data_IF_298537188135
#
_entry.id   IF_298537188135
#
_cell.length_a   1.000
_cell.length_b   1.000
_cell.length_c   1.000
_cell.angle_alpha   90.00
_cell.angle_beta   90.00
_cell.angle_gamma   90.00
#
_symmetry.space_group_name_H-M   'P 1'
#
loop_
_entity.id
_entity.type
_entity.pdbx_description
1 polymer ?
#
# COMPACT_ATOMS: atom_id res chain seq x y z
N UNK A 1 22.78 -16.06 -20.82
CA UNK A 1 22.09 -15.98 -19.66
C UNK A 1 21.64 -17.36 -19.20
N UNK A 2 21.33 -17.30 -18.39
CA UNK A 2 20.23 -18.56 -17.29
C UNK A 2 19.18 -18.08 -18.01
N UNK A 3 18.14 -18.89 -18.57
CA UNK A 3 16.62 -18.78 -18.71
C UNK A 3 16.12 -18.58 -16.97
N UNK A 4 14.67 -17.61 -17.07
CA UNK A 4 13.97 -17.92 -15.68
C UNK A 4 13.31 -19.54 -15.70
N UNK A 5 14.08 -19.54 -14.39
CA UNK A 5 12.94 -21.26 -13.58
C UNK A 5 11.62 -21.00 -13.18
N UNK A 6 10.88 -22.21 -13.93
CA UNK A 6 9.35 -22.14 -13.34
C UNK A 6 8.91 -21.56 -11.96
N UNK A 7 9.79 -21.99 -10.92
CA UNK A 7 9.75 -21.69 -9.81
C UNK A 7 9.87 -20.21 -9.35
N UNK A 8 10.89 -19.67 -10.24
CA UNK A 8 10.79 -17.88 -9.64
C UNK A 8 9.03 -17.20 -10.63
N UNK A 9 9.16 -17.41 -12.00
CA UNK A 9 7.51 -17.36 -12.40
C UNK A 9 6.29 -17.57 -11.81
N UNK A 10 6.23 -18.49 -10.92
CA UNK A 10 5.30 -18.81 -10.05
C UNK A 10 5.39 -17.84 -8.55
N UNK A 11 6.42 -18.16 -7.92
CA UNK A 11 7.06 -16.83 -6.82
C UNK A 11 6.73 -15.41 -7.26
N UNK A 12 6.80 -14.65 -8.95
CA UNK A 12 6.48 -13.48 -9.00
C UNK A 12 5.17 -13.30 -9.05
N UNK A 13 4.48 -14.33 -9.54
CA UNK A 13 2.93 -14.32 -9.60
C UNK A 13 2.02 -14.19 -8.05
N UNK A 14 2.70 -15.25 -7.41
CA UNK A 14 2.31 -15.00 -5.63
C UNK A 14 2.60 -13.00 -5.31
N UNK A 15 3.63 -12.95 -5.52
CA UNK A 15 3.94 -11.45 -5.14
C UNK A 15 2.79 -10.61 -5.69
N UNK A 16 3.23 -10.76 -6.87
CA UNK A 16 1.91 -9.55 -7.71
C UNK A 16 0.56 -9.50 -7.17
N UNK A 17 0.30 -10.98 -7.27
CA UNK A 17 -1.26 -10.88 -6.42
C UNK A 17 -1.08 -10.49 -4.71
N UNK A 18 -0.25 -10.61 -3.89
CA UNK A 18 -0.33 -10.19 -2.54
C UNK A 18 -0.10 -8.61 -2.89
N UNK A 19 0.79 -7.96 -4.02
CA UNK A 19 0.75 -6.76 -4.08
C UNK A 19 -0.99 -5.70 -4.69
N UNK A 20 -1.89 -7.00 -4.93
CA UNK A 20 -2.88 -6.35 -5.92
C UNK A 20 -2.25 -5.95 -7.28
N UNK A 21 -1.55 -5.52 -7.72
CA UNK A 21 -1.01 -4.90 -8.51
C UNK A 21 -1.79 -5.37 -10.11
N UNK A 22 -2.31 -4.09 -10.49
CA UNK A 22 -2.51 -4.10 -11.72
C UNK A 22 -1.87 -4.73 -12.95
N UNK A 23 -2.53 -5.08 -13.88
CA UNK A 23 -1.62 -5.58 -15.47
C UNK A 23 -0.82 -4.47 -15.84
N UNK A 24 -1.53 -3.71 -15.74
CA UNK A 24 -0.66 -2.43 -16.45
C UNK A 24 0.40 -1.53 -15.52
N UNK A 25 0.42 -1.47 -14.29
CA UNK A 25 1.05 -1.33 -13.69
C UNK A 25 2.52 -2.52 -13.36
N UNK A 26 2.00 -3.69 -13.43
CA UNK A 26 2.97 -4.56 -13.50
C UNK A 26 3.53 -4.42 -15.22
N UNK A 27 2.79 -4.30 -16.15
CA UNK A 27 4.02 -4.21 -17.42
C UNK A 27 4.67 -3.02 -17.30
N UNK A 28 4.18 -1.73 -16.71
CA UNK A 28 4.81 -0.60 -16.97
C UNK A 28 6.49 -1.09 -16.03
N UNK A 29 6.04 -1.66 -14.68
CA UNK A 29 7.41 -2.08 -14.01
C UNK A 29 8.44 -3.13 -15.29
N UNK A 30 7.99 -3.89 -15.59
CA UNK A 30 8.87 -5.13 -16.28
C UNK A 30 9.27 -4.01 -17.38
N UNK A 31 8.97 -2.92 -18.05
CA UNK A 31 8.80 -2.51 -19.08
C UNK A 31 10.19 -1.63 -18.89
N UNK A 32 10.09 -0.56 -18.23
CA UNK A 32 10.79 0.20 -17.06
C UNK A 32 12.17 -0.46 -16.51
N UNK A 33 12.23 -1.41 -16.27
CA UNK A 33 13.21 -2.14 -15.20
C UNK A 33 14.16 -3.07 -16.18
N UNK A 34 13.31 -3.64 -16.85
CA UNK A 34 14.15 -4.83 -17.87
C UNK A 34 13.71 -4.79 -19.06
N UNK A 35 12.96 -3.70 -19.65
CA UNK A 35 12.65 -3.83 -21.42
C UNK A 35 11.83 -4.75 -21.72
N UNK A 36 11.16 -5.64 -20.97
CA UNK A 36 10.54 -6.79 -21.30
C UNK A 36 8.81 -6.58 -21.06
N UNK A 37 8.06 -7.06 -22.09
CA UNK A 37 6.85 -6.88 -21.50
C UNK A 37 6.07 -8.22 -20.91
N UNK A 38 7.11 -9.49 -20.19
CA UNK A 38 6.45 -10.10 -19.17
C UNK A 38 7.20 -11.23 -18.90
N UNK A 39 6.97 -11.64 -17.49
CA UNK A 39 7.79 -12.33 -16.82
C UNK A 39 8.59 -13.10 -17.51
N UNK A 40 8.01 -14.18 -18.60
CA UNK A 40 8.84 -15.20 -19.26
C UNK A 40 9.76 -14.71 -20.25
N UNK A 41 9.81 -13.93 -20.29
CA UNK A 41 11.17 -13.14 -21.14
C UNK A 41 12.41 -12.84 -20.10
N UNK A 42 12.74 -12.19 -18.85
CA UNK A 42 13.48 -12.48 -18.08
C UNK A 42 14.14 -13.67 -18.03
N UNK A 43 15.87 -13.22 -18.21
CA UNK A 43 16.93 -13.98 -17.52
C UNK A 43 16.26 -14.09 -15.63
N UNK A 44 17.01 -15.69 -15.40
CA UNK A 44 16.54 -16.14 -13.98
C UNK A 44 17.51 -14.84 -13.22
N UNK A 45 18.63 -14.26 -13.34
CA UNK A 45 18.97 -12.93 -12.50
C UNK A 45 18.04 -11.88 -12.26
N UNK A 46 17.72 -11.78 -13.61
CA UNK A 46 16.54 -10.60 -13.54
C UNK A 46 15.32 -10.53 -13.12
N UNK A 47 14.93 -12.15 -12.99
CA UNK A 47 13.23 -12.87 -12.15
C UNK A 47 14.06 -12.64 -10.77
N UNK A 48 15.17 -12.77 -9.93
CA UNK A 48 15.76 -12.65 -9.19
C UNK A 48 15.66 -11.08 -8.26
N UNK A 49 16.57 -10.06 -9.31
CA UNK A 49 15.92 -8.37 -9.04
C UNK A 49 14.24 -8.27 -8.70
N UNK A 50 13.92 -8.45 -9.67
CA UNK A 50 11.93 -8.08 -9.94
C UNK A 50 11.44 -8.84 -8.36
N UNK A 51 11.95 -10.09 -8.20
CA UNK A 51 11.18 -10.64 -6.66
C UNK A 51 11.49 -9.65 -5.67
N UNK A 52 13.27 -9.24 -5.34
CA UNK A 52 13.78 -8.88 -4.26
C UNK A 52 12.84 -7.37 -4.41
N UNK A 53 12.50 -6.55 -5.14
CA UNK A 53 11.58 -5.30 -5.79
C UNK A 53 10.38 -5.25 -5.82
N UNK A 54 9.81 -6.83 -5.79
CA UNK A 54 7.91 -6.73 -5.22
C UNK A 54 7.96 -7.16 -3.56
N UNK A 55 9.18 -7.93 -3.14
CA UNK A 55 9.49 -8.01 -2.01
C UNK A 55 9.35 -6.64 -0.88
N UNK A 56 10.20 -6.27 -1.45
CA UNK A 56 10.64 -4.70 -0.74
C UNK A 56 9.16 -3.87 -0.66
N UNK A 57 8.34 -4.20 -2.06
CA UNK A 57 7.08 -2.95 -2.09
C UNK A 57 6.02 -3.88 -0.92
N UNK A 58 6.32 -5.17 -0.31
CA UNK A 58 5.39 -5.74 -0.10
C UNK A 58 5.47 -5.26 1.37
N UNK A 59 7.13 -4.85 1.99
CA UNK A 59 7.41 -4.55 2.74
C UNK A 59 7.38 -3.16 3.36
N UNK A 60 7.05 -2.37 2.52
CA UNK A 60 6.47 -0.98 2.09
C UNK A 60 5.30 -0.57 2.68
N UNK A 61 4.51 -1.84 2.80
CA UNK A 61 3.01 -1.49 2.31
C UNK A 61 2.54 -0.98 4.09
N UNK A 62 1.43 -0.67 4.75
CA UNK A 62 0.81 -0.21 6.14
C UNK A 62 1.01 -1.52 6.62
N UNK A 63 1.36 -1.50 7.81
CA UNK A 63 0.84 -2.85 8.87
C UNK A 63 -0.28 -2.96 8.95
N UNK A 64 -0.76 -3.94 9.52
CA UNK A 64 -2.68 -4.41 9.78
C UNK A 64 -2.82 -3.76 11.28
N UNK A 65 -1.59 -3.40 12.05
CA UNK A 65 -1.35 -2.88 13.43
C UNK A 65 -1.91 -1.46 12.70
N UNK A 66 -0.90 -0.99 11.65
CA UNK A 66 -1.47 0.65 11.12
C UNK A 66 -2.74 0.84 10.59
N UNK A 67 -3.00 -0.02 9.92
CA UNK A 67 -4.52 0.16 9.30
C UNK A 67 -5.82 0.01 10.36
N UNK A 68 -5.58 -1.16 11.59
CA UNK A 68 -6.71 -0.97 12.46
C UNK A 68 -6.21 0.01 13.19
N UNK A 69 -5.64 0.79 13.66
CA UNK A 69 -5.43 2.33 14.25
C UNK A 69 -5.92 3.27 13.15
N UNK A 70 -5.77 3.03 12.57
CA UNK A 70 -6.33 4.43 10.93
C UNK A 70 -7.94 4.24 11.16
N UNK A 71 -8.56 2.99 11.21
CA UNK A 71 -9.72 2.56 11.48
C UNK A 71 -10.62 2.84 12.61
N UNK A 72 -9.52 2.49 13.64
CA UNK A 72 -10.25 2.91 15.08
C UNK A 72 -10.55 4.36 15.60
N UNK A 73 -9.27 5.20 14.83
CA UNK A 73 -9.26 6.94 14.72
C UNK A 73 -10.29 7.57 13.71
N UNK A 74 -10.36 7.03 12.46
CA UNK A 74 -11.80 7.04 11.85
C UNK A 74 -12.99 6.96 11.51
N UNK A 75 -13.36 5.96 12.73
CA UNK A 75 -14.63 6.08 13.08
C UNK A 75 -14.98 6.94 14.81
N UNK A 76 -13.87 7.45 15.21
CA UNK A 76 -14.00 8.56 16.18
C UNK A 76 -13.99 9.89 15.44
N UNK A 77 -13.64 9.99 14.62
CA UNK A 77 -13.63 11.88 14.00
C UNK A 77 -14.47 11.29 13.41
N UNK A 78 -15.26 10.36 12.30
CA UNK A 78 -16.09 10.58 11.35
C UNK A 78 -16.98 9.42 11.09
N UNK A 79 -18.02 9.46 11.57
CA UNK A 79 -19.53 8.71 11.90
C UNK A 79 -19.88 7.94 10.71
N UNK A 80 -20.49 8.45 9.37
CA UNK A 80 -20.91 8.40 8.34
C UNK A 80 -20.02 9.00 6.63
N UNK A 81 -19.07 9.66 7.07
CA UNK A 81 -17.89 9.75 6.07
C UNK A 81 -17.13 8.44 5.42
N UNK A 82 -17.32 8.66 3.85
CA UNK A 82 -16.41 7.89 3.27
C UNK A 82 -15.05 7.24 3.83
N UNK A 83 -14.21 6.25 4.04
CA UNK A 83 -13.12 6.62 4.00
C UNK A 83 -12.21 6.68 3.06
N UNK A 84 -12.64 6.13 2.06
CA UNK A 84 -11.73 5.87 0.41
C UNK A 84 -11.69 7.25 -0.27
N UNK A 85 -12.59 8.48 0.32
CA UNK A 85 -12.54 9.69 -0.17
C UNK A 85 -11.70 10.43 0.93
N UNK A 86 -11.75 10.23 1.98
CA UNK A 86 -10.59 10.72 3.28
C UNK A 86 -8.96 10.36 2.73
N UNK A 87 -9.10 8.73 2.33
CA UNK A 87 -7.60 8.44 1.71
C UNK A 87 -7.72 9.19 0.96
N UNK A 88 -7.81 8.92 -0.37
CA UNK A 88 -7.57 10.41 -1.98
C UNK A 88 -7.52 11.32 -1.92
N UNK A 89 -7.79 12.13 -0.46
CA UNK A 89 -8.10 13.61 -0.33
C UNK A 89 -6.73 13.99 0.13
N UNK A 90 -6.10 12.67 0.83
CA UNK A 90 -4.93 13.22 1.98
C UNK A 90 -3.54 12.70 1.09
N UNK A 91 -4.37 11.28 0.01
CA UNK A 91 -2.81 10.29 -0.72
C UNK A 91 -2.99 10.55 -2.22
N UNK A 92 -4.01 10.96 -2.95
CA UNK A 92 -4.36 11.24 -4.13
C UNK A 92 -5.28 10.15 -4.78
N UNK A 93 -5.53 10.33 -5.84
CA UNK A 93 -7.06 9.09 -6.52
C UNK A 93 -6.46 8.37 -6.69
N UNK A 94 -6.75 7.34 -6.54
CA UNK A 94 -6.62 5.55 -6.68
C UNK A 94 -6.05 5.34 -5.22
N UNK A 95 -5.70 5.78 -4.54
CA UNK A 95 -5.07 5.17 -2.91
C UNK A 95 -6.15 4.58 -2.04
N UNK A 96 -6.12 3.38 -1.59
CA UNK A 96 -6.46 3.00 -0.74
C UNK A 96 -6.40 2.40 0.64
N UNK A 97 -6.74 1.26 1.59
CA UNK A 97 -6.20 0.94 2.48
C UNK A 97 -5.43 -0.12 2.35
N UNK A 98 -5.49 -0.67 1.21
CA UNK A 98 -4.68 -2.22 0.91
C UNK A 98 -3.71 -1.33 -0.30
N UNK A 99 -2.99 -0.15 -0.75
CA UNK A 99 -2.30 0.00 -1.38
C UNK A 99 -1.22 1.59 -0.84
N UNK A 100 -1.54 1.89 0.42
CA UNK A 100 -0.90 2.59 1.16
C UNK A 100 -0.09 2.31 1.57
N UNK A 101 1.32 3.01 1.49
CA UNK A 101 2.28 2.52 2.03
C UNK A 101 2.78 3.06 3.40
N UNK A 102 3.74 2.04 4.72
CA UNK A 102 3.60 2.59 5.91
C UNK A 102 3.52 4.18 6.30
N UNK A 103 4.60 4.85 5.55
CA UNK A 103 4.86 6.56 5.54
C UNK A 103 3.28 7.17 5.05
N UNK A 104 2.80 6.91 3.94
CA UNK A 104 1.18 7.28 4.11
C UNK A 104 0.19 6.84 5.26
N UNK A 105 -0.06 5.64 5.69
CA UNK A 105 -0.37 5.26 6.69
C UNK A 105 -0.35 6.02 8.37
N UNK A 106 1.19 6.02 8.54
CA UNK A 106 1.64 7.29 9.35
C UNK A 106 0.86 8.68 9.15
N UNK A 107 1.08 8.86 7.99
CA UNK A 107 0.57 10.34 8.05
C UNK A 107 -1.11 10.86 7.92
N UNK A 108 -1.94 9.63 7.91
CA UNK A 108 -3.07 10.04 8.09
C UNK A 108 -3.54 9.61 9.66
N UNK A 109 -2.71 8.57 10.07
CA UNK A 109 -3.27 8.41 11.56
C UNK A 109 -2.52 9.55 12.49
N UNK A 110 -1.74 10.41 12.18
CA UNK A 110 -1.06 11.79 12.50
C UNK A 110 -2.49 12.76 12.45
N UNK A 111 -2.96 12.80 11.42
CA UNK A 111 -3.97 13.88 10.96
C UNK A 111 -5.10 13.35 11.62
N UNK A 112 -5.73 12.21 11.67
CA UNK A 112 -6.67 11.75 12.65
C UNK A 112 -6.35 12.13 14.01
N UNK A 113 -5.11 11.75 14.55
CA UNK A 113 -4.87 11.97 15.82
C UNK A 113 -5.06 13.24 16.47
N UNK A 114 -4.75 14.27 15.46
CA UNK A 114 -5.01 15.77 15.56
C UNK A 114 -6.13 16.25 15.79
N UNK A 115 -7.15 15.46 15.10
CA UNK A 115 -8.74 16.01 14.70
C UNK A 115 -9.18 15.39 16.43
N UNK A 116 -8.94 14.33 16.56
CA UNK A 116 -9.43 13.75 18.21
C UNK A 116 -8.74 14.65 18.82
N UNK A 117 -7.72 15.04 18.98
CA UNK A 117 -7.14 15.74 19.91
C UNK A 117 -8.30 17.26 20.66
N UNK A 118 -8.50 17.66 18.90
CA UNK A 118 -9.17 19.05 19.37
C UNK A 118 -10.55 18.75 19.26
N UNK A 119 -11.12 17.92 19.33
CA UNK A 119 -12.49 17.02 19.79
C UNK A 119 -12.90 17.01 20.99
N UNK A 120 -11.50 16.55 21.64
CA UNK A 120 -11.77 16.57 23.45
C UNK A 120 -11.21 17.47 23.83
N UNK A 121 -10.69 18.51 23.27
CA UNK A 121 -10.26 19.76 24.00
C UNK A 121 -11.44 20.82 23.78
N UNK A 122 -12.36 20.71 22.87
CA UNK A 122 -13.76 21.30 22.28
C UNK A 122 -14.38 21.25 23.45
N UNK A 123 -15.04 19.36 23.09
CA UNK A 123 -15.95 19.49 23.77
C UNK A 123 -15.94 18.17 24.81
N UNK A 124 -15.17 17.76 25.19
CA UNK A 124 -14.31 17.28 26.42
C UNK A 124 -14.66 17.88 27.84
N UNK A 125 -14.24 19.02 28.32
CA UNK A 125 -14.39 19.77 29.12
C UNK A 125 -15.43 20.24 30.01
N UNK A 126 -16.37 19.47 29.73
CA UNK A 126 -17.66 19.39 30.32
C UNK A 126 -17.69 18.30 31.08
N UNK A 127 -17.17 18.09 31.91
CA UNK A 127 -17.52 16.85 33.03
C UNK A 127 -16.90 17.61 34.22
N UNK A 128 -17.57 18.39 34.64
CA UNK A 128 -17.39 19.24 36.83
C UNK A 128 -18.80 18.74 36.93
#
# INVERSE_FOLDING_TARGET
MEKIKNGQIKYIHILKNKLNLKDEDYRNLLESKFNKKTSKDLSSKQAEILIKILERLIDNYATEKQKNKLNSLYRKVYKEKDKKEFIEEYLGKGKTENNMNIQECSKLIYILEEIVEWQEKKFGGNNE
#
